data_IF_532154301625
#
_entry.id   IF_532154301625
#
_cell.length_a   1.000
_cell.length_b   1.000
_cell.length_c   1.000
_cell.angle_alpha   90.00
_cell.angle_beta   90.00
_cell.angle_gamma   90.00
#
_symmetry.space_group_name_H-M   'P 1'
#
loop_
_entity.id
_entity.type
_entity.pdbx_description
1 polymer ?
#
# COMPACT_ATOMS: atom_id res chain seq x y z
N UNK A 1 -13.66 -10.97 5.06
CA UNK A 1 -12.69 -10.19 4.29
C UNK A 1 -13.79 -8.48 4.06
N UNK A 2 -13.91 -8.50 5.15
CA UNK A 2 -14.52 -6.53 5.23
C UNK A 2 -13.60 -5.32 5.21
N UNK A 3 -12.16 -5.50 5.45
CA UNK A 3 -11.41 -4.33 5.25
C UNK A 3 -10.14 -4.22 3.77
N UNK A 4 -11.10 -4.86 2.71
CA UNK A 4 -10.01 -5.10 1.58
C UNK A 4 -10.75 -4.05 0.48
N UNK A 5 -10.13 -3.19 0.18
CA UNK A 5 -10.80 -1.95 -0.62
C UNK A 5 -11.27 -2.46 -2.17
N UNK A 6 -12.30 -2.67 -2.83
CA UNK A 6 -12.33 -2.98 -4.22
C UNK A 6 -12.60 -2.01 -4.66
N UNK A 7 -11.77 -1.55 -6.03
CA UNK A 7 -11.82 -0.21 -6.56
C UNK A 7 -12.83 -0.92 -8.47
N UNK A 8 -13.80 -0.68 -8.19
CA UNK A 8 -14.01 -1.09 -9.60
C UNK A 8 -13.72 -0.25 -10.78
N UNK A 9 -13.69 -0.90 -12.05
CA UNK A 9 -12.86 -0.65 -13.25
C UNK A 9 -11.47 -0.39 -13.26
N UNK A 10 -10.70 -0.73 -12.08
CA UNK A 10 -9.17 -0.43 -11.85
C UNK A 10 -8.64 -1.77 -11.96
N UNK A 11 -7.51 -1.91 -12.55
CA UNK A 11 -6.38 -2.93 -12.53
C UNK A 11 -5.73 -3.24 -11.02
N UNK A 12 -5.64 -4.44 -10.42
CA UNK A 12 -5.33 -4.84 -9.49
C UNK A 12 -3.61 -4.53 -9.29
N UNK A 13 -3.02 -3.78 -8.40
CA UNK A 13 -1.22 -3.81 -8.77
C UNK A 13 -0.90 -5.04 -9.06
N UNK A 14 0.24 -4.99 -10.16
CA UNK A 14 0.66 -5.82 -10.77
C UNK A 14 2.37 -5.75 -11.37
N UNK A 15 3.37 -6.68 -11.00
CA UNK A 15 4.49 -6.13 -11.23
C UNK A 15 4.69 -7.71 -12.12
N UNK A 16 5.02 -7.75 -13.19
CA UNK A 16 5.86 -8.42 -14.31
C UNK A 16 7.05 -8.50 -14.76
N UNK A 17 7.56 -9.30 -14.54
CA UNK A 17 9.52 -9.48 -14.64
C UNK A 17 9.60 -10.51 -15.57
N UNK A 18 10.27 -10.25 -16.57
CA UNK A 18 10.35 -11.44 -17.70
C UNK A 18 11.90 -11.46 -17.56
N UNK A 19 12.51 -13.29 -17.60
CA UNK A 19 13.69 -13.32 -16.70
C UNK A 19 14.15 -14.13 -18.00
N UNK A 20 15.61 -14.01 -18.18
CA UNK A 20 16.46 -14.60 -19.39
C UNK A 20 16.81 -16.32 -18.56
N UNK A 21 17.55 -17.14 -19.06
CA UNK A 21 17.62 -18.78 -18.83
C UNK A 21 18.72 -18.57 -17.73
N UNK A 22 19.13 -17.49 -17.43
CA UNK A 22 20.18 -17.70 -16.46
C UNK A 22 19.76 -16.29 -14.86
N UNK A 23 18.14 -16.92 -15.32
CA UNK A 23 17.81 -16.14 -14.00
C UNK A 23 17.31 -14.34 -13.93
N UNK A 24 18.21 -13.81 -14.66
CA UNK A 24 18.63 -12.43 -14.60
C UNK A 24 17.56 -11.81 -15.22
N UNK A 25 16.73 -10.26 -14.71
CA UNK A 25 15.23 -9.91 -15.46
C UNK A 25 15.95 -9.05 -16.60
N UNK A 26 15.02 -9.16 -17.45
CA UNK A 26 15.76 -8.73 -18.66
C UNK A 26 14.96 -7.40 -18.58
N UNK A 27 13.21 -7.64 -18.49
CA UNK A 27 12.07 -6.63 -18.38
C UNK A 27 11.49 -6.73 -17.50
N UNK A 28 11.04 -5.54 -17.09
CA UNK A 28 9.78 -5.78 -15.54
C UNK A 28 9.03 -4.55 -16.45
N UNK A 29 7.84 -4.92 -16.03
CA UNK A 29 6.81 -3.79 -16.26
C UNK A 29 6.06 -3.59 -14.84
N UNK A 30 6.03 -2.30 -14.19
CA UNK A 30 5.24 -1.88 -13.12
C UNK A 30 3.88 -1.09 -13.13
N UNK A 31 2.88 -1.98 -13.08
CA UNK A 31 1.26 -0.97 -13.29
C UNK A 31 1.08 -1.36 -11.64
N UNK A 32 1.12 -0.75 -10.26
CA UNK A 32 0.43 -0.65 -9.17
C UNK A 32 0.54 0.81 -9.07
N UNK A 33 -0.07 1.36 -10.11
CA UNK A 33 -1.00 2.85 -9.86
C UNK A 33 -1.55 2.67 -9.40
N UNK A 34 -2.96 1.90 -9.17
CA UNK A 34 -3.92 1.56 -8.29
C UNK A 34 -3.56 2.26 -6.73
N UNK A 35 -2.58 2.01 -6.51
CA UNK A 35 -1.65 2.06 -4.65
C UNK A 35 -1.91 3.58 -4.73
N UNK A 36 -2.19 4.84 -5.75
CA UNK A 36 -2.43 5.95 -5.68
C UNK A 36 -3.66 6.72 -4.77
N UNK A 37 -4.68 5.28 -5.62
CA UNK A 37 -6.15 5.47 -5.07
C UNK A 37 -6.36 5.52 -3.61
N UNK A 38 -5.53 4.78 -2.64
CA UNK A 38 -5.64 4.81 -1.11
C UNK A 38 -5.46 6.29 -0.94
N UNK A 39 -6.11 7.11 -1.30
CA UNK A 39 -5.83 8.40 -0.15
C UNK A 39 -6.38 8.24 0.86
N UNK A 40 -6.16 9.52 1.71
CA UNK A 40 -7.15 9.83 3.18
C UNK A 40 -8.34 9.97 3.21
N UNK A 41 -9.12 10.23 1.94
CA UNK A 41 -10.43 10.12 2.02
C UNK A 41 -11.00 9.13 1.81
N UNK A 42 -10.60 7.93 0.55
CA UNK A 42 -10.93 6.68 0.53
C UNK A 42 -10.59 5.53 1.84
N UNK A 43 -9.34 6.01 3.10
CA UNK A 43 -8.81 5.41 3.65
C UNK A 43 -9.68 5.36 5.18
N UNK A 44 -10.50 6.78 5.34
CA UNK A 44 -11.14 7.32 6.40
C UNK A 44 -12.31 6.29 6.77
N UNK A 45 -12.79 5.80 5.64
CA UNK A 45 -14.18 4.89 6.08
C UNK A 45 -13.67 3.28 7.14
N UNK A 46 -12.28 3.44 7.09
CA UNK A 46 -11.58 2.65 7.91
C UNK A 46 -10.74 2.83 9.32
N UNK A 47 -11.28 3.73 10.08
CA UNK A 47 -10.48 4.57 10.80
C UNK A 47 -10.56 3.97 12.12
N UNK A 48 -11.98 3.38 12.43
CA UNK A 48 -12.19 3.13 13.85
C UNK A 48 -10.84 1.89 13.49
N UNK A 49 -10.53 0.77 12.31
CA UNK A 49 -9.90 -0.01 12.57
C UNK A 49 -8.64 0.18 12.99
N UNK A 50 -8.02 1.32 12.16
CA UNK A 50 -6.24 2.04 12.78
C UNK A 50 -6.57 2.00 13.98
N UNK A 51 -7.60 2.77 14.64
CA UNK A 51 -7.58 3.39 15.97
C UNK A 51 -7.67 2.44 17.20
N UNK A 52 -7.85 1.34 16.66
CA UNK A 52 -8.61 0.32 17.87
C UNK A 52 -7.24 -0.88 17.26
N UNK A 53 -5.94 -0.95 16.68
CA UNK A 53 -5.71 -1.62 16.25
C UNK A 53 -4.35 -2.28 17.52
N UNK A 54 -3.86 -2.83 17.93
CA UNK A 54 -2.85 -3.01 18.97
C UNK A 54 -1.44 -2.46 18.07
N UNK A 55 -1.11 -2.87 17.27
CA UNK A 55 -0.05 -2.00 15.86
C UNK A 55 -0.22 -1.83 14.59
N UNK A 56 0.25 -1.38 14.21
CA UNK A 56 -0.09 -0.87 12.22
C UNK A 56 1.11 -1.07 12.07
N UNK A 57 1.70 -1.83 10.58
CA UNK A 57 2.18 -2.39 9.64
C UNK A 57 1.64 -1.20 8.12
N UNK A 58 2.73 -0.83 8.07
CA UNK A 58 2.15 -0.11 6.75
C UNK A 58 3.42 0.14 5.97
N UNK A 59 3.17 -0.10 4.55
CA UNK A 59 4.29 0.57 3.32
C UNK A 59 4.68 1.47 2.48
N UNK A 60 5.63 1.67 2.42
CA UNK A 60 6.08 2.99 1.87
C UNK A 60 5.39 3.14 0.53
N UNK A 61 4.63 2.04 -0.05
CA UNK A 61 3.88 2.02 -1.11
C UNK A 61 2.18 3.30 -0.73
N UNK A 62 1.97 3.59 0.15
CA UNK A 62 1.10 4.77 -0.15
C UNK A 62 1.97 5.87 -0.40
N UNK A 63 0.92 6.86 -0.70
CA UNK A 63 1.31 8.38 -1.31
C UNK A 63 1.51 8.99 0.49
N UNK A 64 2.48 9.83 0.42
CA UNK A 64 2.62 10.71 1.74
C UNK A 64 1.86 11.04 2.33
N UNK A 65 0.69 11.89 1.94
CA UNK A 65 -0.59 11.93 2.84
C UNK A 65 -0.82 11.14 3.34
N UNK A 66 -1.06 10.00 2.43
CA UNK A 66 -2.14 8.90 3.59
C UNK A 66 -1.09 7.88 4.24
N UNK A 67 0.30 8.30 4.65
CA UNK A 67 1.51 7.67 5.31
C UNK A 67 1.27 9.35 6.57
N UNK A 68 1.06 10.67 6.53
CA UNK A 68 0.58 11.21 7.20
C UNK A 68 -0.75 11.24 7.56
N UNK A 69 -1.63 10.96 7.44
CA UNK A 69 -3.06 10.55 7.75
C UNK A 69 -2.92 9.06 8.65
N UNK A 70 -2.22 8.19 8.29
CA UNK A 70 -1.61 7.03 8.78
C UNK A 70 -1.24 7.35 10.53
N UNK A 71 0.05 8.33 10.48
CA UNK A 71 0.88 8.37 11.91
C UNK A 71 -0.42 9.60 12.73
N UNK A 72 -0.81 10.32 12.44
CA UNK A 72 -1.96 10.96 12.86
C UNK A 72 -2.46 10.34 13.40
N UNK A 73 -3.51 9.08 12.92
CA UNK A 73 -3.87 8.03 13.82
C UNK A 73 -3.73 7.36 14.28
N UNK A 74 -2.92 6.90 14.46
CA UNK A 74 -2.05 5.73 15.25
C UNK A 74 -2.29 6.46 16.82
N UNK A 75 -1.53 7.73 16.99
CA UNK A 75 -1.52 7.76 18.29
C UNK A 75 -1.63 7.17 19.41
N UNK A 76 -0.24 6.53 19.85
CA UNK A 76 0.24 6.05 20.79
C UNK A 76 -0.02 4.47 20.11
N UNK A 77 -0.22 4.10 18.74
CA UNK A 77 0.00 2.75 18.50
C UNK A 77 1.28 2.29 17.63
N UNK A 78 1.80 1.38 18.19
CA UNK A 78 3.25 1.22 17.53
C UNK A 78 2.92 1.11 15.98
N UNK A 79 4.02 1.99 15.49
CA UNK A 79 3.75 1.74 13.63
C UNK A 79 5.30 1.26 12.89
N UNK A 80 4.96 0.42 11.96
CA UNK A 80 6.07 -0.27 11.78
C UNK A 80 6.12 0.15 10.27
N UNK A 81 6.91 0.47 9.43
CA UNK A 81 7.03 0.62 7.91
C UNK A 81 7.93 -0.08 7.77
N UNK A 82 7.74 -0.66 5.98
CA UNK A 82 7.65 -1.18 5.11
C UNK A 82 9.01 -0.62 4.35
N UNK A 83 9.97 -0.91 3.92
CA UNK A 83 11.00 0.12 2.87
C UNK A 83 10.52 -0.15 1.46
N UNK A 84 10.14 1.11 0.34
CA UNK A 84 10.12 0.14 -1.08
C UNK A 84 11.24 0.09 -1.34
N UNK A 85 11.06 -0.98 -2.53
CA UNK A 85 11.74 -1.25 -3.55
C UNK A 85 11.30 -0.46 -4.47
N UNK A 86 12.70 0.09 -5.41
CA UNK A 86 12.34 0.96 -6.47
C UNK A 86 12.81 -0.32 -7.68
N UNK A 87 12.08 -0.95 -8.13
CA UNK A 87 12.05 -1.84 -9.31
C UNK A 87 12.14 -0.53 -10.65
#
# INVERSE_FOLDING_TARGET
MQSCIRLHGHNTATYLSIANPQEETVLAINDTHILQSLTPQLLNQYRDLLTHAGVVLVDCNLTEQSLEWVFTLANGIPVFVGYRVRV
#
